data_IF_020609918823
#
_entry.id   IF_020609918823
#
_cell.length_a   1.000
_cell.length_b   1.000
_cell.length_c   1.000
_cell.angle_alpha   90.00
_cell.angle_beta   90.00
_cell.angle_gamma   90.00
#
_symmetry.space_group_name_H-M   'P 1'
#
loop_
_entity.id
_entity.type
_entity.pdbx_description
1 polymer ?
#
# COMPACT_ATOMS: atom_id res chain seq x y z
N UNK A 1 6.91 -12.40 15.57
CA UNK A 1 7.92 -11.19 15.16
C UNK A 1 8.98 -11.70 14.00
N UNK A 2 9.04 -10.80 13.04
CA UNK A 2 10.19 -11.26 11.47
C UNK A 2 11.41 -10.50 11.43
N UNK A 3 11.02 -9.04 12.11
CA UNK A 3 12.66 -7.90 12.55
C UNK A 3 12.23 -6.61 13.44
N UNK A 4 12.91 -6.03 13.91
CA UNK A 4 12.95 -4.91 14.57
C UNK A 4 13.89 -3.93 14.36
N UNK A 5 14.07 -3.17 14.41
CA UNK A 5 14.93 -1.37 14.30
C UNK A 5 14.16 -0.88 15.24
N UNK A 6 15.33 -0.13 15.72
CA UNK A 6 15.15 0.99 16.62
C UNK A 6 15.72 2.51 16.60
N UNK A 7 15.18 3.50 16.51
CA UNK A 7 15.45 4.60 16.48
C UNK A 7 14.85 5.90 17.93
N UNK A 8 15.33 6.82 17.91
CA UNK A 8 14.51 8.04 18.76
C UNK A 8 13.13 7.71 18.94
N UNK A 9 12.43 7.77 17.45
CA UNK A 9 11.07 7.55 17.80
C UNK A 9 10.24 5.92 18.46
N UNK A 10 11.68 5.15 19.16
CA UNK A 10 10.99 4.02 19.55
C UNK A 10 11.12 3.00 18.74
N UNK A 11 10.51 1.60 19.43
CA UNK A 11 10.87 0.24 18.47
C UNK A 11 10.16 -0.08 17.24
N UNK A 12 10.49 -0.61 16.46
CA UNK A 12 9.80 -0.54 15.21
C UNK A 12 9.61 -2.33 15.30
N UNK A 13 8.71 -2.68 14.84
CA UNK A 13 8.53 -4.35 14.67
C UNK A 13 7.58 -4.30 13.49
N UNK A 14 8.19 -5.59 12.55
CA UNK A 14 7.73 -6.08 11.26
C UNK A 14 7.11 -7.42 11.88
N UNK A 15 5.95 -7.81 11.54
CA UNK A 15 5.13 -8.92 12.03
C UNK A 15 5.00 -9.52 10.60
N UNK A 16 4.31 -10.23 10.14
CA UNK A 16 3.88 -11.69 9.42
C UNK A 16 2.47 -10.86 8.61
N UNK A 17 1.96 -10.11 9.46
CA UNK A 17 0.53 -8.74 9.46
C UNK A 17 0.26 -7.51 9.17
N UNK A 18 1.31 -7.02 9.96
CA UNK A 18 1.73 -5.30 10.13
C UNK A 18 2.79 -4.64 10.72
N UNK A 19 3.44 -3.38 10.30
CA UNK A 19 3.95 -2.73 11.31
C UNK A 19 3.70 -2.12 12.91
N UNK A 20 4.21 -2.34 13.12
CA UNK A 20 4.03 -1.82 14.45
C UNK A 20 4.62 -0.75 15.09
N UNK A 21 4.36 0.51 15.40
CA UNK A 21 5.11 1.67 15.16
C UNK A 21 4.67 2.24 16.87
N UNK A 22 5.51 3.23 17.12
CA UNK A 22 5.20 3.89 18.47
C UNK A 22 3.61 4.59 18.73
N UNK A 23 2.98 5.21 17.48
CA UNK A 23 1.70 5.66 17.59
C UNK A 23 0.78 4.71 16.97
N UNK A 24 1.11 3.37 16.70
CA UNK A 24 -0.04 2.72 16.37
C UNK A 24 0.88 1.30 15.29
N UNK A 25 -0.29 0.94 14.41
CA UNK A 25 -0.41 -0.34 13.63
C UNK A 25 -0.39 0.32 12.12
N UNK A 26 0.14 0.09 11.13
CA UNK A 26 -0.01 -0.31 9.77
C UNK A 26 -0.27 -1.65 9.20
N UNK A 27 -1.22 -2.33 8.46
CA UNK A 27 -1.46 -3.87 8.09
C UNK A 27 -0.87 -3.26 6.74
N UNK A 28 -0.20 -4.86 5.92
CA UNK A 28 0.51 -5.17 5.35
C UNK A 28 -0.38 -4.71 3.73
N UNK A 29 -1.55 -5.00 4.01
CA UNK A 29 -2.76 -5.09 2.83
C UNK A 29 -2.98 -3.07 3.09
N UNK A 30 -2.87 -2.93 3.85
CA UNK A 30 -3.02 -0.67 3.77
C UNK A 30 -1.81 -0.02 3.34
N UNK A 31 -0.71 -0.79 3.13
CA UNK A 31 0.07 -0.36 2.72
C UNK A 31 0.67 0.03 1.28
N UNK A 32 0.60 1.02 0.72
CA UNK A 32 0.43 1.76 -0.74
C UNK A 32 2.27 1.45 -0.92
N UNK A 33 3.22 1.75 -0.43
CA UNK A 33 5.11 2.30 -0.52
C UNK A 33 5.55 2.04 0.84
N UNK A 34 6.95 1.20 0.61
CA UNK A 34 7.48 1.49 1.85
C UNK A 34 8.80 1.83 1.21
N UNK A 35 9.74 3.13 1.87
CA UNK A 35 11.22 3.39 1.21
C UNK A 35 11.82 3.84 2.39
N UNK A 36 12.87 3.45 1.73
CA UNK A 36 14.33 3.62 3.21
C UNK A 36 14.75 4.90 2.19
N UNK A 37 15.25 5.85 3.04
CA UNK A 37 15.97 6.82 2.81
C UNK A 37 17.47 6.75 3.59
N UNK A 38 18.36 6.43 3.08
CA UNK A 38 19.89 5.59 4.00
C UNK A 38 20.72 7.04 4.55
N UNK A 39 20.26 8.15 3.91
CA UNK A 39 20.84 9.98 4.13
C UNK A 39 20.41 10.16 5.30
N UNK A 40 18.96 10.07 5.27
CA UNK A 40 18.18 10.52 6.43
C UNK A 40 17.70 9.52 7.79
N UNK A 41 18.14 8.43 7.48
CA UNK A 41 17.68 7.37 8.64
C UNK A 41 16.08 6.94 8.50
N UNK A 42 16.06 7.21 7.70
CA UNK A 42 14.20 7.45 7.61
C UNK A 42 13.55 6.17 6.62
N UNK A 43 12.89 5.61 7.38
CA UNK A 43 11.98 4.89 6.78
C UNK A 43 10.85 5.43 6.55
N UNK A 44 9.65 5.58 5.23
CA UNK A 44 8.75 5.72 5.00
C UNK A 44 8.09 4.98 4.43
N UNK A 45 6.70 4.99 5.25
CA UNK A 45 5.77 3.79 4.72
C UNK A 45 4.37 4.85 4.66
N UNK A 46 4.15 4.59 3.04
CA UNK A 46 2.56 5.30 2.51
C UNK A 46 1.48 4.53 3.12
N UNK A 47 0.69 4.52 3.53
CA UNK A 47 -1.01 4.03 3.11
C UNK A 47 -1.45 4.32 2.05
N UNK A 48 -2.31 3.04 1.36
CA UNK A 48 -3.71 3.60 0.31
C UNK A 48 -4.55 4.69 1.22
N UNK A 49 -5.06 5.42 -0.22
CA UNK A 49 -5.61 6.63 -0.02
C UNK A 49 -6.79 6.20 0.68
N UNK A 50 -7.86 7.07 2.12
CA UNK A 50 -9.28 6.68 2.55
C UNK A 50 -9.80 6.90 1.64
N UNK A 51 -11.21 6.67 2.05
CA UNK A 51 -12.31 6.85 0.91
C UNK A 51 -12.39 8.88 0.98
N UNK A 52 -11.59 9.59 1.37
CA UNK A 52 -11.27 11.08 0.88
C UNK A 52 -10.67 11.30 0.19
N UNK A 53 -9.42 10.22 -0.36
CA UNK A 53 -8.64 10.08 -0.43
C UNK A 53 -7.39 10.88 -0.02
N UNK A 54 -7.15 10.86 1.38
CA UNK A 54 -5.94 11.21 2.16
C UNK A 54 -5.23 10.03 2.48
N UNK A 55 -3.74 10.37 2.10
CA UNK A 55 -2.81 9.63 2.43
C UNK A 55 -1.91 9.66 3.73
N UNK A 56 -2.42 8.89 4.60
CA UNK A 56 -1.39 8.70 5.49
C UNK A 56 0.23 8.30 5.11
N UNK A 57 1.58 9.38 5.51
CA UNK A 57 2.96 8.90 5.66
C UNK A 57 3.53 8.78 7.10
N UNK A 58 3.81 7.62 7.46
CA UNK A 58 4.44 7.13 8.83
C UNK A 58 6.51 7.35 8.19
N UNK A 59 6.50 8.41 8.86
CA UNK A 59 7.85 8.90 8.79
C UNK A 59 8.60 8.31 10.11
N UNK A 60 9.92 7.53 9.85
CA UNK A 60 10.17 6.91 11.54
C UNK A 60 11.56 6.62 10.99
N UNK A 61 12.66 7.62 12.25
CA UNK A 61 13.68 7.47 12.09
C UNK A 61 14.63 6.17 13.38
N UNK A 62 15.50 5.61 11.99
CA UNK A 62 15.89 4.26 12.48
C UNK A 62 17.62 3.83 13.05
N UNK A 63 17.66 4.14 14.13
CA UNK A 63 19.55 4.63 14.00
C UNK A 63 20.16 3.19 13.92
N UNK A 64 19.39 1.86 14.15
CA UNK A 64 20.06 0.89 13.48
C UNK A 64 18.65 0.03 12.97
N UNK A 65 18.73 0.43 11.49
CA UNK A 65 17.45 -0.39 10.79
C UNK A 65 17.90 -2.13 10.59
N UNK A 66 18.77 -2.78 11.41
CA UNK A 66 18.96 -4.28 10.87
C UNK A 66 18.69 -4.72 9.66
N UNK A 67 17.91 -5.43 9.72
CA UNK A 67 16.93 -6.65 8.33
C UNK A 67 15.53 -5.71 8.45
N UNK A 68 15.23 -5.07 9.31
CA UNK A 68 13.90 -4.67 9.01
C UNK A 68 13.57 -4.19 7.86
N UNK A 69 14.29 -3.03 7.32
CA UNK A 69 14.41 -2.06 6.20
C UNK A 69 13.79 -3.57 5.23
N UNK A 70 14.80 -4.79 5.38
CA UNK A 70 14.49 -5.61 3.89
C UNK A 70 13.16 -6.37 4.41
N UNK A 71 12.93 -6.45 5.22
CA UNK A 71 11.98 -7.25 5.62
C UNK A 71 10.20 -6.42 5.37
N UNK A 72 10.06 -5.28 5.41
CA UNK A 72 9.28 -4.46 5.17
C UNK A 72 9.04 -4.79 3.58
N UNK A 73 9.97 -4.59 2.91
CA UNK A 73 9.87 -4.70 1.43
C UNK A 73 9.39 -5.57 0.97
N UNK A 74 10.19 -6.67 1.83
CA UNK A 74 9.81 -8.07 1.50
C UNK A 74 7.95 -8.19 1.77
N UNK A 75 7.59 -8.05 3.28
CA UNK A 75 6.09 -7.94 3.68
C UNK A 75 5.10 -7.45 2.43
N UNK A 76 5.71 -6.01 2.00
CA UNK A 76 4.70 -5.32 1.59
C UNK A 76 4.57 -5.59 -0.03
N UNK A 77 6.02 -6.30 -0.32
CA UNK A 77 5.93 -6.87 -2.10
C UNK A 77 4.98 -8.27 -2.13
N UNK A 78 5.30 -9.12 -0.55
CA UNK A 78 4.50 -10.25 -0.93
C UNK A 78 2.94 -10.23 -0.57
N UNK A 79 3.23 -9.11 0.07
CA UNK A 79 1.40 -8.98 -0.04
C UNK A 79 0.25 -8.89 -1.06
N UNK A 80 1.04 -8.44 -2.40
CA UNK A 80 0.00 -7.91 -3.70
C UNK A 80 0.33 -9.36 -4.53
N UNK A 81 -0.85 -9.72 -4.45
CA UNK A 81 -1.40 -10.96 -5.42
C UNK A 81 -1.58 -10.45 -6.88
N UNK A 82 -1.89 -9.04 -7.14
CA UNK A 82 -2.12 -8.52 -8.14
C UNK A 82 -1.81 -7.16 -8.55
N UNK A 83 -1.68 -6.10 -9.46
CA UNK A 83 -1.73 -4.95 -9.42
C UNK A 83 -1.65 -4.46 -11.24
N UNK A 84 -2.79 -4.17 -11.36
CA UNK A 84 -2.62 -4.01 -12.82
C UNK A 84 -3.48 -2.70 -13.12
N UNK A 85 -2.74 -1.84 -13.85
CA UNK A 85 -3.73 -0.22 -14.57
C UNK A 85 -4.42 -0.50 -15.60
N UNK A 86 -5.31 -0.33 -15.80
CA UNK A 86 -6.53 -0.25 -16.74
C UNK A 86 -6.76 1.25 -17.16
N UNK A 87 -6.51 1.53 -18.61
CA UNK A 87 -6.98 2.81 -19.41
C UNK A 87 -8.04 2.90 -19.58
N UNK A 88 -8.78 3.99 -18.93
CA UNK A 88 -10.06 4.55 -18.80
C UNK A 88 -10.45 5.75 -19.90
N UNK A 89 -9.62 6.62 -19.77
CA UNK A 89 -9.77 7.63 -20.35
C UNK A 89 -8.07 8.05 -21.22
N UNK A 90 -7.58 7.88 -22.79
CA UNK A 90 -6.09 8.03 -23.43
C UNK A 90 -6.03 7.48 -22.31
N UNK A 91 -4.75 7.78 -22.02
CA UNK A 91 -3.89 7.16 -21.10
C UNK A 91 -4.07 7.02 -19.95
N UNK A 92 -5.14 7.78 -19.15
CA UNK A 92 -5.63 8.23 -17.54
C UNK A 92 -5.87 6.96 -17.34
N UNK A 93 -6.17 5.74 -16.48
CA UNK A 93 -6.25 4.93 -15.93
C UNK A 93 -7.15 4.53 -14.62
N UNK A 94 -7.14 3.59 -13.83
CA UNK A 94 -7.41 3.18 -12.87
C UNK A 94 -6.58 2.09 -12.18
N UNK A 95 -5.72 1.94 -11.33
CA UNK A 95 -4.77 0.66 -10.80
C UNK A 95 -5.48 0.66 -9.60
N UNK A 96 -6.25 -1.10 -10.19
CA UNK A 96 -6.72 -1.89 -9.27
C UNK A 96 -5.31 -2.99 -8.38
N UNK A 97 -5.08 -2.72 -6.97
CA UNK A 97 -4.37 -4.02 -6.66
C UNK A 97 -5.30 -4.60 -5.28
N UNK A 98 -4.77 -5.85 -5.88
CA UNK A 98 -5.38 -6.87 -4.98
C UNK A 98 -4.33 -7.69 -4.11
N UNK A 99 -4.59 -7.21 -2.23
CA UNK A 99 -3.64 -7.89 -1.55
C UNK A 99 -3.94 -8.76 -0.72
N UNK A 100 -3.43 -9.97 -0.14
CA UNK A 100 -3.64 -11.00 0.59
C UNK A 100 -3.46 -10.72 1.85
N UNK A 101 -4.78 -10.88 2.12
CA UNK A 101 -4.73 -10.52 4.13
C UNK A 101 -4.54 -11.73 4.94
N UNK A 102 -4.20 -11.85 6.30
CA UNK A 102 -3.68 -12.93 6.93
C UNK A 102 -5.15 -14.16 6.87
N UNK A 103 -6.18 -13.59 6.71
CA UNK A 103 -7.26 -14.64 6.37
C UNK A 103 -7.73 -15.21 5.32
N UNK A 104 -6.49 -15.07 4.58
CA UNK A 104 -5.93 -15.54 2.81
C UNK A 104 -7.28 -15.43 1.75
N UNK A 105 -8.19 -13.95 2.31
CA UNK A 105 -8.68 -13.31 1.56
C UNK A 105 -8.14 -12.26 1.10
N UNK A 106 -8.57 -11.58 -0.24
CA UNK A 106 -8.31 -10.60 -1.14
C UNK A 106 -8.40 -9.02 -0.29
N UNK A 107 -7.77 -8.26 -0.05
CA UNK A 107 -8.12 -6.44 0.47
C UNK A 107 -7.90 -5.68 -0.74
N UNK A 108 -8.66 -4.91 -1.71
CA UNK A 108 -8.45 -4.62 -2.56
C UNK A 108 -8.29 -3.05 -2.65
N UNK A 109 -7.53 -2.47 -3.22
CA UNK A 109 -7.24 -1.04 -3.30
C UNK A 109 -7.37 -0.26 -5.01
N UNK A 110 -8.58 0.68 -4.51
CA UNK A 110 -8.61 1.05 -6.21
C UNK A 110 -8.18 2.57 -6.24
N UNK A 111 -7.07 3.04 -7.21
CA UNK A 111 -6.80 4.34 -7.15
C UNK A 111 -6.80 4.94 -9.06
N UNK A 112 -7.53 5.96 -9.21
CA UNK A 112 -7.86 6.60 -9.93
C UNK A 112 -6.89 7.84 -10.36
N UNK A 113 -6.36 8.11 -11.50
CA UNK A 113 -5.42 9.05 -11.96
C UNK A 113 -6.06 10.45 -12.13
N UNK A 114 -5.17 11.39 -11.68
CA UNK A 114 -5.72 12.48 -11.47
C UNK A 114 -6.23 12.92 -12.81
N UNK A 115 -7.53 13.95 -12.72
CA UNK A 115 -8.43 14.28 -13.84
C UNK A 115 -9.53 13.40 -14.47
N UNK A 116 -9.16 11.84 -14.00
CA UNK A 116 -10.61 11.75 -13.91
C UNK A 116 -11.67 11.93 -13.27
N UNK A 117 -12.88 12.19 -14.32
CA UNK A 117 -14.21 12.87 -13.60
C UNK A 117 -14.72 11.51 -13.50
N UNK A 118 -15.58 10.97 -12.43
CA UNK A 118 -15.97 10.49 -12.01
C UNK A 118 -17.57 10.61 -11.37
N UNK A 119 -17.79 11.97 -11.46
CA UNK A 119 -19.00 12.57 -11.72
C UNK A 119 -19.80 12.19 -13.08
N UNK A 120 -19.11 12.01 -14.33
CA UNK A 120 -19.34 11.75 -15.20
C UNK A 120 -19.87 10.24 -14.89
N UNK A 121 -21.17 9.98 -15.45
CA UNK A 121 -22.24 8.66 -15.55
C UNK A 121 -20.90 7.68 -16.73
N UNK A 122 -20.46 8.17 -17.65
CA UNK A 122 -19.96 7.36 -18.48
C UNK A 122 -18.33 7.13 -18.32
N UNK A 123 -18.01 7.91 -17.72
CA UNK A 123 -16.42 7.88 -17.20
C UNK A 123 -16.60 6.80 -15.93
N UNK A 124 -17.34 6.92 -15.12
CA UNK A 124 -17.54 6.18 -13.99
C UNK A 124 -18.07 4.72 -13.97
N UNK A 125 -18.71 4.36 -15.33
CA UNK A 125 -19.35 3.24 -15.91
C UNK A 125 -18.13 2.19 -16.39
N UNK A 126 -17.17 3.35 -17.15
CA UNK A 126 -15.60 2.10 -17.71
C UNK A 126 -14.53 1.91 -16.15
N UNK A 127 -14.61 2.78 -14.89
CA UNK A 127 -13.71 2.28 -14.34
C UNK A 127 -14.37 1.53 -13.53
N UNK A 128 -15.59 1.07 -13.16
CA UNK A 128 -16.64 0.07 -12.81
C UNK A 128 -15.89 -1.15 -13.19
N UNK A 129 -16.19 -1.49 -14.67
CA UNK A 129 -16.04 -2.13 -15.58
C UNK A 129 -14.51 -3.02 -15.52
N UNK A 130 -13.36 -1.84 -15.66
CA UNK A 130 -12.14 -1.85 -15.54
C UNK A 130 -11.40 -2.55 -14.25
N UNK A 131 -12.15 -2.13 -12.69
CA UNK A 131 -12.40 -2.72 -11.99
C UNK A 131 -12.84 -4.26 -11.61
N UNK A 132 -13.65 -4.56 -12.13
CA UNK A 132 -14.32 -5.78 -12.33
C UNK A 132 -13.53 -6.93 -13.50
N UNK A 133 -12.81 -6.24 -14.37
CA UNK A 133 -12.28 -6.93 -15.33
C UNK A 133 -10.89 -7.51 -14.28
N UNK A 134 -10.31 -7.06 -13.17
CA UNK A 134 -9.19 -7.09 -12.47
C UNK A 134 -10.05 -8.48 -11.79
N UNK A 135 -10.26 -7.79 -10.80
CA UNK A 135 -11.40 -8.66 -9.39
C UNK A 135 -11.14 -10.21 -10.46
N UNK A 136 -11.98 -10.70 -11.42
CA UNK A 136 -12.49 -11.80 -11.75
C UNK A 136 -11.26 -12.43 -12.59
N UNK A 137 -9.65 -11.77 -12.56
CA UNK A 137 -8.40 -12.45 -13.02
C UNK A 137 -7.98 -13.20 -11.76
N UNK A 138 -8.53 -13.03 -10.71
CA UNK A 138 -8.12 -14.25 -9.19
C UNK A 138 -9.00 -14.75 -8.20
N UNK A 139 -10.62 -14.55 -9.23
CA UNK A 139 -11.15 -15.90 -8.87
C UNK A 139 -10.90 -16.82 -9.20
#
# INVERSE_FOLDING_TARGET
MLATGDGPDGDVVATTSRLLLRGGSVAWTSVETASWDGEAEVLVVTEVPDARGRRTRHRVALSSPRRLVDVVREQVTQSVVISRHITVDGRRGVRVTGRRTPSDELAWTVQVDSGIDLADPATKARVDAAVALVRNEVE
#
